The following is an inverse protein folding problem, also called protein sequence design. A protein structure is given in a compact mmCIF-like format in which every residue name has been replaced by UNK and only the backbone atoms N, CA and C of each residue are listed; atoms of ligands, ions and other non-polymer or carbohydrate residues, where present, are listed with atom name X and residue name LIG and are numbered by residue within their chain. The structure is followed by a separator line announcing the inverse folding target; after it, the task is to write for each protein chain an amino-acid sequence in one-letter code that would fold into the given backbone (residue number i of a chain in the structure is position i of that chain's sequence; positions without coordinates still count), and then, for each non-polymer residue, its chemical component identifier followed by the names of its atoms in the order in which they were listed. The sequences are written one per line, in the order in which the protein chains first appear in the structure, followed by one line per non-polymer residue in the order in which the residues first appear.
data_IF_549099765504
#
_entry.id   IF_549099765504
#
_cell.length_a   1.000
_cell.length_b   1.000
_cell.length_c   1.000
_cell.angle_alpha   90.00
_cell.angle_beta   90.00
_cell.angle_gamma   90.00
#
_symmetry.space_group_name_H-M   'P 1'
#
loop_
_entity.id
_entity.type
_entity.pdbx_description
1 polymer ?
#
# COMPACT_ATOMS: atom_id res chain seq x y z
N UNK A 1 46.66 41.19 -51.75
CA UNK A 1 47.36 39.60 -51.59
C UNK A 1 45.77 40.05 -50.08
N UNK A 2 45.96 40.74 -49.45
CA UNK A 2 44.78 40.96 -48.35
C UNK A 2 43.38 40.67 -48.39
N UNK A 3 42.82 41.37 -50.09
CA UNK A 3 40.94 41.09 -49.82
C UNK A 3 40.74 39.82 -50.29
N UNK A 4 41.70 38.69 -50.58
CA UNK A 4 41.62 37.61 -51.02
C UNK A 4 41.27 36.93 -49.69
N UNK A 5 42.02 36.73 -48.65
CA UNK A 5 42.00 36.40 -47.38
C UNK A 5 40.60 36.50 -46.30
N UNK A 6 40.78 37.96 -46.57
CA UNK A 6 38.97 38.15 -45.56
C UNK A 6 37.89 37.63 -46.80
N UNK A 7 38.02 37.72 -47.67
CA UNK A 7 36.94 36.76 -48.26
C UNK A 7 36.97 35.17 -48.42
N UNK A 8 37.74 34.73 -48.42
CA UNK A 8 37.86 33.58 -47.44
C UNK A 8 37.41 33.16 -46.40
N UNK A 9 37.74 34.28 -45.42
CA UNK A 9 37.56 34.23 -43.68
C UNK A 9 36.15 34.31 -43.47
N UNK A 10 35.54 34.96 -44.58
CA UNK A 10 33.83 35.03 -44.05
C UNK A 10 33.09 34.40 -44.54
N UNK A 11 33.27 33.24 -45.98
CA UNK A 11 32.92 32.50 -46.35
C UNK A 11 33.01 30.96 -45.63
N UNK A 12 34.42 30.92 -44.41
CA UNK A 12 34.64 30.28 -43.59
C UNK A 12 33.38 30.63 -42.73
N UNK A 13 33.20 31.71 -41.81
CA UNK A 13 32.29 32.09 -41.05
C UNK A 13 31.34 31.66 -41.28
N UNK A 14 30.74 32.20 -42.64
CA UNK A 14 29.37 31.45 -43.03
C UNK A 14 29.01 30.29 -42.83
N UNK A 15 29.74 29.60 -43.31
CA UNK A 15 30.03 27.79 -43.42
C UNK A 15 29.55 27.60 -41.86
N UNK A 16 30.21 27.97 -40.91
CA UNK A 16 30.20 27.58 -39.91
C UNK A 16 28.88 28.06 -39.25
N UNK A 17 28.41 29.32 -39.36
CA UNK A 17 26.83 29.28 -38.82
C UNK A 17 26.08 28.64 -39.28
N UNK A 18 26.45 28.89 -40.97
CA UNK A 18 25.17 27.72 -41.13
C UNK A 18 25.06 26.14 -40.50
N UNK A 19 26.35 25.93 -40.52
CA UNK A 19 26.44 24.21 -39.78
C UNK A 19 25.66 24.56 -38.39
N UNK A 20 25.83 25.71 -37.45
CA UNK A 20 25.45 25.72 -36.25
C UNK A 20 24.04 25.74 -36.03
N UNK A 21 23.50 26.39 -36.93
CA UNK A 21 22.11 26.78 -37.38
C UNK A 21 21.44 25.30 -37.34
N UNK A 22 22.12 24.73 -37.73
CA UNK A 22 21.56 23.09 -38.94
C UNK A 22 21.75 22.68 -37.32
N UNK A 23 22.71 22.50 -37.11
CA UNK A 23 22.81 21.23 -35.53
C UNK A 23 21.87 22.16 -34.66
N UNK A 24 21.84 22.89 -33.94
CA UNK A 24 20.45 23.65 -33.26
C UNK A 24 19.12 23.54 -33.50
N UNK A 25 18.53 23.55 -34.74
CA UNK A 25 17.20 23.08 -35.53
C UNK A 25 17.36 21.57 -35.38
N UNK A 26 18.52 20.72 -35.70
CA UNK A 26 18.68 19.22 -35.27
C UNK A 26 18.50 19.22 -33.39
N UNK A 27 18.96 19.64 -32.86
CA UNK A 27 18.41 19.28 -31.39
C UNK A 27 17.51 19.69 -30.87
N UNK A 28 16.62 21.01 -31.58
CA UNK A 28 15.60 21.01 -30.96
C UNK A 28 14.61 20.16 -31.76
N UNK A 29 14.76 19.36 -32.74
CA UNK A 29 13.93 18.77 -33.92
C UNK A 29 13.87 16.99 -32.71
N UNK A 30 14.48 16.72 -32.56
CA UNK A 30 15.23 15.66 -31.74
C UNK A 30 14.99 16.08 -30.24
N UNK A 31 14.70 16.95 -29.87
CA UNK A 31 14.07 17.41 -28.48
C UNK A 31 12.79 17.55 -28.33
N UNK A 32 11.92 17.80 -29.27
CA UNK A 32 10.35 17.73 -29.57
C UNK A 32 10.34 16.09 -30.19
N UNK A 33 10.99 15.55 -30.45
CA UNK A 33 10.84 13.55 -30.59
C UNK A 33 10.76 13.31 -29.49
N UNK A 34 11.56 13.76 -28.56
CA UNK A 34 11.88 12.87 -27.40
C UNK A 34 10.42 13.20 -26.16
N UNK A 35 9.98 14.39 -26.48
CA UNK A 35 9.03 15.32 -25.86
C UNK A 35 7.54 14.47 -26.04
N UNK A 36 7.38 14.50 -27.34
CA UNK A 36 6.34 13.15 -27.85
C UNK A 36 6.75 11.93 -27.26
N UNK A 37 7.92 11.43 -27.67
CA UNK A 37 7.95 9.77 -27.05
C UNK A 37 7.43 9.39 -25.82
N UNK A 38 8.07 10.47 -24.93
CA UNK A 38 8.01 10.51 -23.14
C UNK A 38 6.39 10.73 -23.13
N UNK A 39 5.72 11.63 -24.10
CA UNK A 39 3.83 12.07 -23.04
C UNK A 39 3.09 10.30 -24.04
N UNK A 40 3.53 9.61 -24.68
CA UNK A 40 3.02 8.83 -25.48
C UNK A 40 3.41 7.59 -24.69
N UNK A 41 4.47 7.55 -24.14
CA UNK A 41 4.74 6.41 -22.94
C UNK A 41 3.90 6.32 -21.56
N UNK A 42 3.97 8.18 -20.93
CA UNK A 42 3.15 8.48 -19.86
C UNK A 42 2.12 7.85 -20.13
N UNK A 43 1.19 8.01 -21.43
CA UNK A 43 -0.17 7.73 -21.64
C UNK A 43 -0.44 6.15 -21.59
N UNK A 44 0.60 5.61 -21.57
CA UNK A 44 0.63 3.68 -21.94
C UNK A 44 0.30 3.41 -20.92
N UNK A 45 1.39 4.00 -19.68
CA UNK A 45 1.79 3.38 -18.79
C UNK A 45 0.25 3.80 -17.52
N UNK A 46 0.14 5.02 -17.73
CA UNK A 46 -1.38 5.47 -17.07
C UNK A 46 -2.58 4.27 -17.51
N UNK A 47 -2.88 3.75 -18.95
CA UNK A 47 -3.27 3.26 -19.21
C UNK A 47 -3.60 1.53 -18.53
N UNK A 48 -2.23 0.93 -18.39
CA UNK A 48 -1.67 -0.25 -17.92
C UNK A 48 -2.02 0.27 -16.12
N UNK A 49 -1.90 1.06 -15.67
CA UNK A 49 -2.20 1.33 -14.43
C UNK A 49 -3.58 1.21 -13.91
N UNK A 50 -4.11 1.91 -14.96
CA UNK A 50 -5.43 1.77 -14.94
C UNK A 50 -6.07 0.15 -14.88
N UNK A 51 -5.58 -1.06 -15.98
CA UNK A 51 -5.99 -1.68 -15.81
C UNK A 51 -5.17 -3.07 -14.80
N UNK A 52 -4.52 -2.74 -14.07
CA UNK A 52 -4.15 -3.09 -12.88
C UNK A 52 -4.68 -2.86 -11.85
N UNK A 53 -5.26 -1.76 -11.73
CA UNK A 53 -6.11 -1.01 -10.75
C UNK A 53 -7.60 -1.88 -11.23
N UNK A 54 -7.89 -2.22 -11.90
CA UNK A 54 -9.03 -2.79 -12.33
C UNK A 54 -8.77 -4.03 -11.74
N UNK A 55 -8.31 -4.81 -12.47
CA UNK A 55 -8.17 -6.39 -12.13
C UNK A 55 -7.24 -6.49 -10.61
N UNK A 56 -7.14 -5.54 -9.75
CA UNK A 56 -7.23 -5.50 -8.19
C UNK A 56 -8.32 -5.40 -7.71
N UNK A 57 -9.05 -4.37 -8.16
CA UNK A 57 -10.54 -4.27 -7.70
C UNK A 57 -11.09 -5.49 -7.75
N UNK A 58 -10.70 -6.39 -8.84
CA UNK A 58 -11.26 -7.52 -9.07
C UNK A 58 -11.72 -8.65 -8.15
N UNK A 59 -10.08 -8.85 -8.08
CA UNK A 59 -9.38 -9.65 -6.81
C UNK A 59 -10.05 -9.25 -5.51
N UNK A 60 -10.19 -8.23 -5.12
CA UNK A 60 -10.68 -7.83 -3.58
C UNK A 60 -12.13 -8.14 -3.56
N UNK A 61 -12.70 -8.09 -4.97
CA UNK A 61 -13.78 -8.48 -4.56
C UNK A 61 -14.04 -10.18 -4.92
N UNK A 62 -13.26 -10.88 -6.15
CA UNK A 62 -13.31 -12.26 -5.44
C UNK A 62 -12.89 -13.09 -4.43
N UNK A 63 -11.84 -12.36 -3.71
CA UNK A 63 -11.78 -12.61 -2.22
C UNK A 63 -12.85 -12.69 -1.09
N UNK A 64 -13.20 -11.09 -1.50
CA UNK A 64 -14.40 -10.99 -0.49
C UNK A 64 -15.85 -11.63 -0.60
N UNK A 65 -15.48 -12.23 -2.11
CA UNK A 65 -17.44 -13.22 -1.91
C UNK A 65 -16.72 -14.78 -1.53
N UNK A 66 -15.36 -14.75 -1.82
CA UNK A 66 -15.01 -16.45 -1.50
C UNK A 66 -15.61 -16.25 0.27
N UNK A 67 -14.70 -14.88 0.64
CA UNK A 67 -14.88 -15.79 2.52
C UNK A 67 -15.90 -14.74 3.06
N UNK A 68 -16.70 -14.83 1.88
CA UNK A 68 -18.37 -14.30 2.36
C UNK A 68 -19.26 -15.61 2.49
N UNK A 69 -18.52 -16.55 1.61
CA UNK A 69 -18.76 -18.10 1.48
C UNK A 69 -18.15 -19.38 2.40
N UNK A 70 -17.38 -18.68 2.61
CA UNK A 70 -16.55 -19.83 3.65
C UNK A 70 -15.24 -19.22 4.58
N UNK A 71 -14.91 -19.89 5.52
CA UNK A 71 -14.06 -19.22 6.68
C UNK A 71 -12.79 -18.57 5.23
N UNK A 72 -11.96 -17.91 5.97
CA UNK A 72 -11.02 -16.94 5.44
C UNK A 72 -9.94 -18.00 5.29
N UNK A 73 -9.33 -18.29 6.22
CA UNK A 73 -8.61 -19.72 6.10
C UNK A 73 -8.50 -20.81 5.05
N UNK A 74 -9.72 -21.14 5.18
CA UNK A 74 -10.13 -22.06 3.95
C UNK A 74 -10.04 -21.03 2.53
N UNK A 75 -10.95 -20.09 1.96
CA UNK A 75 -10.13 -19.30 1.04
C UNK A 75 -8.58 -18.89 0.83
N UNK A 76 -8.31 -18.76 1.99
CA UNK A 76 -6.68 -18.65 1.56
C UNK A 76 -5.88 -19.80 1.25
N UNK A 77 -6.31 -21.28 1.10
CA UNK A 77 -5.51 -21.94 1.39
C UNK A 77 -6.49 -22.47 -0.55
N UNK A 78 -7.59 -21.99 -0.87
CA UNK A 78 -8.13 -22.46 -2.07
C UNK A 78 -7.12 -21.57 -3.12
N UNK A 79 -7.13 -19.88 -3.17
CA UNK A 79 -7.07 -19.06 -3.67
C UNK A 79 -4.78 -18.95 -3.47
N UNK A 80 -4.22 -19.87 -3.33
CA UNK A 80 -2.70 -20.04 -2.99
C UNK A 80 -2.45 -18.54 -2.25
N UNK A 81 -3.28 -18.24 -1.49
CA UNK A 81 -3.42 -16.61 -0.49
C UNK A 81 -2.92 -16.64 0.83
N UNK A 82 -2.81 -15.52 1.09
CA UNK A 82 -1.95 -15.78 2.69
C UNK A 82 -3.76 -15.25 3.27
N UNK A 83 -4.01 -15.41 4.63
CA UNK A 83 -5.30 -15.11 5.23
C UNK A 83 -5.33 -13.56 5.17
N UNK A 84 -4.15 -12.65 5.64
CA UNK A 84 -4.44 -11.64 5.75
C UNK A 84 -4.10 -10.62 4.00
N UNK A 85 -4.05 -11.25 2.98
CA UNK A 85 -4.55 -10.75 1.82
C UNK A 85 -6.05 -11.09 1.61
N UNK A 86 -6.79 -12.09 1.91
CA UNK A 86 -7.98 -12.45 1.78
C UNK A 86 -8.72 -11.61 2.71
N UNK A 87 -8.52 -11.05 3.80
CA UNK A 87 -9.27 -10.04 4.93
C UNK A 87 -9.03 -8.48 4.66
N UNK A 88 -7.91 -8.42 3.65
CA UNK A 88 -7.90 -7.14 3.04
C UNK A 88 -8.50 -6.98 2.04
N UNK A 89 -8.39 -7.96 0.93
CA UNK A 89 -9.40 -7.73 -0.03
C UNK A 89 -11.43 -7.81 1.11
N UNK A 90 -11.56 -8.43 1.97
CA UNK A 90 -12.79 -8.04 2.46
C UNK A 90 -12.68 -6.85 2.70
N UNK A 91 -12.08 -5.95 2.85
CA UNK A 91 -12.15 -4.73 3.86
C UNK A 91 -12.26 -3.36 2.32
N UNK A 92 -11.37 -3.66 1.39
CA UNK A 92 -11.38 -3.10 0.27
C UNK A 92 -12.76 -3.10 -0.46
N UNK A 93 -13.28 -4.01 -0.60
CA UNK A 93 -14.37 -4.67 -1.23
C UNK A 93 -15.56 -3.51 -1.41
N UNK A 94 -16.22 -3.37 -2.11
CA UNK A 94 -17.28 -2.87 -2.11
C UNK A 94 -18.45 -4.06 -1.81
N UNK A 95 -19.19 -3.26 -0.53
CA UNK A 95 -19.97 -4.66 0.12
C UNK A 95 -21.60 -4.66 -1.20
N UNK A 96 -21.73 -3.72 -1.78
CA UNK A 96 -22.49 -3.68 -2.68
C UNK A 96 -22.22 -4.92 -3.85
N UNK A 97 -21.27 -4.76 -4.74
CA UNK A 97 -20.82 -5.44 -5.30
C UNK A 97 -20.27 -7.36 -5.09
N UNK A 98 -20.36 -7.24 -3.92
CA UNK A 98 -20.10 -8.33 -3.04
C UNK A 98 -21.49 -9.34 -2.78
N UNK A 99 -22.01 -8.23 -2.13
CA UNK A 99 -23.58 -8.85 -2.32
C UNK A 99 -23.82 -9.62 -3.50
N UNK A 100 -24.27 -8.53 -4.34
CA UNK A 100 -24.40 -8.86 -5.66
C UNK A 100 -24.17 -10.27 -6.26
N UNK A 101 -22.62 -10.18 -6.15
CA UNK A 101 -22.28 -11.61 -6.63
C UNK A 101 -22.43 -12.80 -5.97
N UNK A 102 -22.48 -12.58 -4.45
CA UNK A 102 -22.86 -14.11 -3.50
C UNK A 102 -23.98 -14.13 -4.04
N UNK A 103 -25.19 -13.45 -4.04
CA UNK A 103 -26.66 -13.73 -4.25
C UNK A 103 -26.47 -14.01 -5.82
N UNK A 104 -26.04 -14.31 -6.84
CA UNK A 104 -26.19 -14.72 -8.52
C UNK A 104 -25.67 -16.08 -7.90
N UNK A 105 -24.17 -16.68 -7.31
CA UNK A 105 -24.17 -17.71 -6.57
C UNK A 105 -24.91 -18.69 -6.11
N UNK A 106 -25.47 -17.96 -5.10
CA UNK A 106 -26.33 -18.39 -4.03
C UNK A 106 -28.07 -18.79 -4.70
N UNK A 107 -27.80 -18.36 -5.78
CA UNK A 107 -29.33 -18.44 -6.68
C UNK A 107 -30.49 -17.70 -5.57
N UNK A 108 -29.84 -16.85 -5.19
CA UNK A 108 -31.10 -15.91 -4.20
C UNK A 108 -30.82 -16.48 -2.69
N UNK A 109 -30.05 -17.48 -2.52
CA UNK A 109 -30.67 -17.99 -1.40
C UNK A 109 -29.96 -17.15 -0.58
N UNK A 110 -30.66 -17.44 1.11
CA UNK A 110 -29.85 -16.28 1.92
C UNK A 110 -28.68 -16.26 2.51
N UNK A 111 -27.69 -16.56 2.26
CA UNK A 111 -26.37 -16.96 3.12
C UNK A 111 -26.36 -16.31 4.34
N UNK A 112 -26.42 -16.22 5.43
CA UNK A 112 -26.51 -16.31 6.83
C UNK A 112 -25.16 -16.23 7.29
N UNK A 113 -24.96 -14.73 7.23
CA UNK A 113 -23.48 -14.59 7.79
C UNK A 113 -23.24 -14.28 9.35
N UNK A 114 -22.91 -15.67 9.71
CA UNK A 114 -22.20 -15.75 11.48
C UNK A 114 -21.46 -14.70 11.80
N UNK A 115 -22.26 -13.40 12.26
CA UNK A 115 -21.52 -12.40 12.33
C UNK A 115 -21.58 -13.08 13.98
N UNK A 116 -19.90 -12.66 14.08
CA UNK A 116 -19.88 -13.27 15.52
C UNK A 116 -20.45 -12.33 16.99
N UNK A 117 -20.81 -13.17 17.60
CA UNK A 117 -22.19 -12.61 18.79
C UNK A 117 -20.95 -11.13 19.24
N UNK A 118 -21.72 -10.30 20.05
CA UNK A 118 -21.37 -9.22 20.25
C UNK A 118 -20.80 -9.85 21.66
N UNK A 119 -19.74 -9.86 22.49
CA UNK A 119 -19.67 -10.14 23.40
C UNK A 119 -19.95 -8.93 24.39
N UNK A 120 -21.17 -9.79 25.28
CA UNK A 120 -22.02 -8.65 26.05
C UNK A 120 -20.82 -7.59 27.17
N UNK A 121 -22.04 -6.09 26.73
CA UNK A 121 -21.27 -5.21 27.86
C UNK A 121 -22.50 -5.68 28.87
N UNK A 122 -22.03 -6.51 29.59
CA UNK A 122 -22.61 -6.41 31.26
C UNK A 122 -22.19 -5.07 31.91
N UNK A 123 -23.42 -4.14 32.19
CA UNK A 123 -23.04 -3.19 33.11
C UNK A 123 -24.40 -2.26 32.91
N UNK A 124 -25.39 -2.92 33.78
CA UNK A 124 -26.61 -2.31 34.04
C UNK A 124 -26.64 -3.02 35.12
N UNK A 125 -26.72 -1.67 36.16
CA UNK A 125 -26.67 -1.70 37.49
C UNK A 125 -26.85 -0.58 38.08
N UNK A 126 -27.14 0.51 37.94
CA UNK A 126 -27.54 1.78 39.11
C UNK A 126 -28.31 1.26 40.04
N UNK A 127 -28.17 1.64 41.33
CA UNK A 127 -29.26 1.82 42.22
C UNK A 127 -28.91 1.07 43.83
N UNK A 128 -28.62 2.01 44.51
CA UNK A 128 -28.24 2.52 45.99
C UNK A 128 -28.97 1.37 46.77
N UNK A 129 -28.64 0.59 48.09
CA UNK A 129 -28.66 0.96 49.23
C UNK A 129 -27.87 -0.58 50.13
N UNK A 130 -27.52 0.53 51.15
CA UNK A 130 -27.19 0.24 52.68
C UNK A 130 -27.37 -1.89 53.06
N UNK A 131 -26.53 -2.78 53.46
CA UNK A 131 -26.23 -2.77 54.73
C UNK A 131 -24.63 -3.64 54.94
N UNK A 132 -24.14 -3.18 56.11
CA UNK A 132 -22.92 -3.42 56.43
C UNK A 132 -21.96 -4.62 56.60
N UNK A 133 -21.11 -5.05 56.20
CA UNK A 133 -20.39 -6.05 57.65
C UNK A 133 -18.91 -5.53 56.81
N UNK A 134 -18.19 -5.07 57.74
CA UNK A 134 -16.54 -5.63 58.26
C UNK A 134 -16.42 -5.88 59.41
N UNK A 135 -15.52 -6.72 59.51
CA UNK A 135 -13.99 -6.33 60.36
C UNK A 135 -12.58 -7.09 59.66
N UNK A 136 -11.76 -6.17 60.06
CA UNK A 136 -10.26 -7.00 60.22
C UNK A 136 -9.23 -7.14 59.80
N UNK A 137 -8.11 -7.11 59.64
CA UNK A 137 -7.09 -6.86 59.87
C UNK A 137 -6.13 -7.51 60.09
N UNK A 138 -4.83 -7.57 59.33
CA UNK A 138 -4.16 -8.51 58.98
C UNK A 138 -2.77 -8.08 58.47
N UNK A 139 -2.25 -7.01 58.95
CA UNK A 139 -0.97 -6.44 57.99
C UNK A 139 0.47 -7.53 58.90
N UNK A 140 1.19 -8.19 57.87
CA UNK A 140 2.63 -8.25 57.94
C UNK A 140 3.04 -8.83 56.50
N UNK A 141 3.76 -7.48 55.79
CA UNK A 141 5.42 -7.61 55.81
C UNK A 141 6.23 -8.42 55.88
N UNK A 142 6.89 -8.69 55.41
CA UNK A 142 8.00 -9.29 55.68
C UNK A 142 9.26 -9.22 54.05
N UNK A 143 9.99 -8.00 54.41
CA UNK A 143 10.96 -7.93 53.70
C UNK A 143 12.20 -8.77 53.29
N UNK A 144 12.33 -8.81 52.01
CA UNK A 144 13.47 -10.18 52.01
C UNK A 144 14.35 -10.11 50.45
N UNK A 145 15.07 -8.65 50.18
CA UNK A 145 16.22 -8.30 48.98
C UNK A 145 17.13 -8.42 50.16
N UNK A 146 18.23 -9.08 50.02
CA UNK A 146 19.76 -8.60 48.91
C UNK A 146 19.94 -9.12 48.44
N UNK A 147 19.93 -9.07 46.89
CA UNK A 147 21.65 -8.75 46.13
C UNK A 147 22.35 -9.69 45.98
N UNK A 148 22.72 -10.11 44.51
CA UNK A 148 23.99 -10.00 43.94
C UNK A 148 23.89 -10.29 42.21
N UNK A 149 24.59 -9.19 41.88
CA UNK A 149 25.45 -9.62 41.04
C UNK A 149 25.23 -10.14 39.68
N UNK A 150 25.24 -9.56 38.26
CA UNK A 150 25.94 -9.99 36.85
C UNK A 150 25.36 -9.12 36.03
N UNK A 151 25.56 -7.77 35.88
CA UNK A 151 26.26 -7.17 34.64
C UNK A 151 26.80 -8.27 33.72
N UNK A 152 26.00 -7.39 32.34
CA UNK A 152 26.62 -7.96 31.12
C UNK A 152 26.32 -6.80 30.42
N UNK A 153 27.18 -6.13 30.02
CA UNK A 153 26.95 -5.00 28.94
C UNK A 153 27.21 -5.25 27.43
N UNK A 154 26.10 -4.40 26.73
CA UNK A 154 26.37 -3.83 25.53
C UNK A 154 27.48 -4.43 24.23
N UNK A 155 26.91 -4.57 22.74
CA UNK A 155 27.73 -4.31 21.93
C UNK A 155 27.01 -4.01 20.85
N UNK A 156 27.81 -2.23 20.86
CA UNK A 156 26.93 -1.41 19.60
C UNK A 156 27.48 -2.03 18.73
N UNK A 157 27.16 -2.43 17.01
CA UNK A 157 27.85 -2.79 15.89
C UNK A 157 27.56 -1.29 15.21
N UNK A 158 29.17 -1.13 14.70
CA UNK A 158 29.48 0.38 14.16
C UNK A 158 30.73 -0.75 13.29
N UNK A 159 30.07 -0.31 11.92
CA UNK A 159 30.84 -0.20 10.73
C UNK A 159 31.40 -1.01 9.79
N UNK A 160 31.72 -0.54 8.65
CA UNK A 160 32.72 -0.84 7.44
C UNK A 160 31.80 -1.30 6.24
N UNK A 161 31.82 -1.00 5.33
CA UNK A 161 32.95 0.24 4.36
C UNK A 161 32.08 0.82 3.41
#
# INVERSE_FOLDING_TARGET
MASKTTNSAIKALERRHAAERAALKAAADAGAALRRARERRAAELARLDEMVAEAERGADVALAVLASLMAPDAAAVLMQETPARVRLGQQRAPAEEVNARVSELSDGAPVVRRRGRPRGSGRSGGGTASAGSAPAAGAARNSGDPAASAVGEVATFSEGR
#
